data_IF_346376825254
#
_entry.id   IF_346376825254
#
_cell.length_a   1.000
_cell.length_b   1.000
_cell.length_c   1.000
_cell.angle_alpha   90.00
_cell.angle_beta   90.00
_cell.angle_gamma   90.00
#
_symmetry.space_group_name_H-M   'P 1'
#
loop_
_entity.id
_entity.type
_entity.pdbx_description
1 polymer ?
#
# COMPACT_ATOMS: atom_id res chain seq x y z
N UNK A 1 19.91 -0.72 -12.95
CA UNK A 1 20.96 -1.58 -12.07
C UNK A 1 20.47 -1.68 -10.36
N UNK A 2 19.52 -0.40 -9.96
CA UNK A 2 19.16 -0.84 -8.50
C UNK A 2 17.98 -2.01 -8.42
N UNK A 3 17.22 -2.08 -9.47
CA UNK A 3 16.62 -3.47 -9.05
C UNK A 3 16.75 -4.83 -8.88
N UNK A 4 18.03 -4.99 -9.36
CA UNK A 4 19.24 -6.36 -9.46
C UNK A 4 19.81 -6.06 -7.78
N UNK A 5 20.52 -4.73 -7.38
CA UNK A 5 20.74 -4.67 -6.54
C UNK A 5 20.25 -4.87 -4.79
N UNK A 6 18.65 -4.06 -5.06
CA UNK A 6 17.67 -4.75 -4.11
C UNK A 6 17.22 -5.82 -4.17
N UNK A 7 17.13 -6.79 -5.39
CA UNK A 7 16.71 -8.24 -5.14
C UNK A 7 17.52 -8.66 -4.83
N UNK A 8 19.17 -8.72 -5.16
CA UNK A 8 20.22 -9.39 -4.29
C UNK A 8 20.21 -9.60 -2.98
N UNK A 9 20.00 -7.71 -2.07
CA UNK A 9 20.37 -7.41 -1.42
C UNK A 9 19.23 -8.59 0.00
N UNK A 10 18.50 -9.38 -0.53
CA UNK A 10 17.53 -10.05 -0.01
C UNK A 10 17.88 -11.57 0.80
N UNK A 11 19.10 -11.56 -0.28
CA UNK A 11 19.71 -12.88 -0.43
C UNK A 11 21.28 -12.93 -0.19
N UNK A 12 21.70 -11.34 0.70
CA UNK A 12 23.45 -11.78 0.89
C UNK A 12 23.62 -12.16 2.60
N UNK A 13 24.26 -13.04 2.62
CA UNK A 13 24.62 -13.35 3.75
C UNK A 13 25.48 -12.60 4.76
N UNK A 14 24.18 -12.33 5.92
CA UNK A 14 24.80 -11.62 7.22
C UNK A 14 25.72 -12.17 8.14
N UNK A 15 25.70 -13.75 8.14
CA UNK A 15 26.49 -14.17 9.20
C UNK A 15 27.97 -13.64 9.08
N UNK A 16 28.44 -13.39 8.00
CA UNK A 16 29.56 -12.82 7.48
C UNK A 16 29.56 -11.22 8.43
N UNK A 17 28.67 -10.21 9.01
CA UNK A 17 28.56 -8.95 9.10
C UNK A 17 27.90 -9.09 10.48
N UNK A 18 28.25 -9.45 11.56
CA UNK A 18 27.42 -9.69 13.04
C UNK A 18 26.77 -8.26 13.33
N UNK A 19 27.71 -7.22 13.08
CA UNK A 19 27.12 -6.29 13.50
C UNK A 19 26.16 -5.41 12.82
N UNK A 20 26.37 -5.94 11.30
CA UNK A 20 24.87 -5.92 10.63
C UNK A 20 23.73 -6.29 11.04
N UNK A 21 23.96 -7.27 10.89
CA UNK A 21 22.96 -8.93 11.77
C UNK A 21 22.48 -8.16 12.65
N UNK A 22 22.91 -7.68 13.92
CA UNK A 22 22.43 -7.07 15.36
C UNK A 22 21.62 -5.56 14.64
N UNK A 23 22.43 -4.82 14.26
CA UNK A 23 21.60 -3.63 13.95
C UNK A 23 20.36 -4.28 13.31
N UNK A 24 20.40 -4.36 11.82
CA UNK A 24 19.06 -5.05 11.51
C UNK A 24 18.00 -5.81 12.06
N UNK A 25 18.72 -6.41 13.07
CA UNK A 25 17.52 -7.41 14.30
C UNK A 25 17.07 -5.75 15.33
N UNK A 26 17.84 -5.19 15.88
CA UNK A 26 17.49 -3.98 16.56
C UNK A 26 16.76 -3.31 15.86
N UNK A 27 16.50 -3.10 14.68
CA UNK A 27 16.08 -1.62 14.04
C UNK A 27 14.19 -2.57 14.02
N UNK A 28 14.10 -3.84 13.60
CA UNK A 28 12.71 -4.98 13.66
C UNK A 28 12.15 -5.00 14.96
N UNK A 29 13.14 -5.30 15.98
CA UNK A 29 12.81 -5.18 17.70
C UNK A 29 12.01 -3.65 17.90
N UNK A 30 12.79 -2.45 17.23
CA UNK A 30 12.37 -1.25 17.29
C UNK A 30 11.00 -0.85 16.69
N UNK A 31 10.51 -1.54 15.71
CA UNK A 31 9.33 -1.29 15.09
C UNK A 31 8.55 -1.71 15.70
N UNK A 32 8.77 -2.94 16.03
CA UNK A 32 8.16 -3.78 16.60
C UNK A 32 7.26 -3.56 17.83
N UNK A 33 8.37 -2.76 18.84
CA UNK A 33 8.03 -2.07 19.80
C UNK A 33 7.32 -0.90 19.73
N UNK A 34 7.41 -0.03 18.68
CA UNK A 34 6.69 1.11 18.77
C UNK A 34 4.77 0.35 18.01
N UNK A 35 5.05 -0.29 17.22
CA UNK A 35 3.97 -0.59 17.18
C UNK A 35 2.72 -1.22 18.33
N UNK A 36 3.27 -1.92 19.25
CA UNK A 36 2.94 -2.40 20.25
C UNK A 36 2.80 -1.18 21.01
N UNK A 37 3.05 -0.05 21.51
CA UNK A 37 2.89 0.87 22.19
C UNK A 37 1.67 1.97 21.68
N UNK A 38 1.75 1.67 20.35
CA UNK A 38 0.47 2.34 19.61
C UNK A 38 -0.93 1.45 19.61
N UNK A 39 -0.62 0.79 20.37
CA UNK A 39 -1.94 -0.23 20.70
C UNK A 39 -2.56 0.16 21.95
N UNK A 40 -1.89 0.94 22.68
CA UNK A 40 -2.45 1.23 23.68
C UNK A 40 -3.00 2.76 23.46
N UNK A 41 -2.51 3.46 22.02
CA UNK A 41 -3.60 4.85 21.92
C UNK A 41 -4.99 4.26 21.70
N UNK A 42 -5.77 4.83 22.05
CA UNK A 42 -7.41 4.98 22.24
C UNK A 42 -7.77 6.04 20.91
N UNK A 43 -8.53 5.34 20.23
CA UNK A 43 -9.39 5.72 19.15
C UNK A 43 -10.75 6.24 19.28
N UNK A 44 -10.27 7.61 19.22
CA UNK A 44 -11.24 8.73 19.37
C UNK A 44 -12.10 9.02 18.50
N UNK A 45 -13.16 9.68 18.47
CA UNK A 45 -13.72 10.58 17.57
C UNK A 45 -12.76 12.04 17.03
N UNK A 46 -11.82 12.29 17.84
CA UNK A 46 -10.98 13.20 17.45
C UNK A 46 -10.36 13.39 16.39
N UNK A 47 -9.19 11.66 16.63
CA UNK A 47 -7.89 11.21 16.35
C UNK A 47 -8.25 10.15 15.09
N UNK A 48 -9.21 9.88 14.94
CA UNK A 48 -9.66 8.88 13.98
C UNK A 48 -9.04 8.32 12.79
N UNK A 49 -9.01 9.85 11.94
CA UNK A 49 -8.06 9.94 10.55
C UNK A 49 -6.76 9.56 10.67
N UNK A 50 -6.42 10.29 11.92
CA UNK A 50 -4.88 10.41 12.04
C UNK A 50 -4.15 8.72 12.95
N UNK A 51 -5.44 8.12 13.64
CA UNK A 51 -5.62 6.83 14.28
C UNK A 51 -4.92 5.86 13.24
N UNK A 52 -6.06 5.64 12.07
CA UNK A 52 -5.96 5.04 10.92
C UNK A 52 -4.92 4.98 10.32
N UNK A 53 -4.65 6.30 9.64
CA UNK A 53 -3.09 6.88 8.59
C UNK A 53 -1.97 6.14 9.65
N UNK A 54 -1.52 6.47 11.07
CA UNK A 54 -0.76 5.85 11.87
C UNK A 54 -0.47 4.58 11.64
N UNK A 55 -1.87 3.45 11.67
CA UNK A 55 -1.68 2.25 11.23
C UNK A 55 -1.69 1.74 10.42
N UNK A 56 -1.64 2.74 8.92
CA UNK A 56 -1.14 2.11 7.42
C UNK A 56 0.07 2.24 7.28
N UNK A 57 0.99 3.65 8.22
CA UNK A 57 2.47 4.06 8.20
C UNK A 57 2.85 2.50 8.72
N UNK A 58 2.13 2.27 10.29
CA UNK A 58 3.02 1.32 10.84
C UNK A 58 3.32 0.32 10.04
N UNK A 59 2.27 -0.40 9.65
CA UNK A 59 2.06 -1.38 8.82
C UNK A 59 3.10 -1.60 7.76
N UNK A 60 3.02 -0.57 6.82
CA UNK A 60 4.18 -0.38 5.64
C UNK A 60 5.58 -0.36 6.29
N UNK A 61 5.76 -0.09 7.64
CA UNK A 61 6.92 0.53 7.93
C UNK A 61 7.38 -1.39 8.47
N UNK A 62 6.31 -1.88 9.02
CA UNK A 62 6.47 -3.72 9.28
C UNK A 62 6.70 -4.25 8.30
N UNK A 63 6.12 -4.19 7.50
CA UNK A 63 5.84 -5.39 6.14
C UNK A 63 7.05 -4.87 5.29
N UNK A 64 7.92 -3.97 5.48
CA UNK A 64 9.62 -3.67 4.50
C UNK A 64 10.26 -4.21 5.31
N UNK A 65 10.17 -3.90 6.79
CA UNK A 65 10.96 -4.66 7.38
C UNK A 65 11.20 -5.95 7.70
N UNK A 66 9.88 -6.49 7.45
CA UNK A 66 9.89 -8.08 7.79
C UNK A 66 10.43 -8.68 6.47
N UNK A 67 10.25 -7.66 5.34
CA UNK A 67 10.04 -8.30 3.64
C UNK A 67 11.83 -8.22 3.10
N UNK A 68 12.07 -7.25 3.79
CA UNK A 68 13.63 -7.05 3.26
C UNK A 68 14.70 -8.45 3.06
N UNK A 69 14.59 -9.16 3.88
CA UNK A 69 15.19 -9.95 3.75
C UNK A 69 14.22 -11.63 3.51
N UNK A 70 13.57 -11.26 2.75
CA UNK A 70 13.13 -12.56 2.50
C UNK A 70 13.75 -12.65 1.13
N UNK A 71 14.12 -13.96 0.93
CA UNK A 71 15.11 -14.53 -0.75
C UNK A 71 13.60 -15.09 -1.20
N UNK A 72 12.41 -15.12 -0.71
CA UNK A 72 11.39 -15.99 -1.30
C UNK A 72 10.25 -15.25 -1.58
N UNK A 73 9.88 -14.24 -2.23
CA UNK A 73 8.49 -13.81 -3.03
C UNK A 73 7.26 -13.94 -2.21
N UNK A 74 7.72 -15.51 -2.47
CA UNK A 74 5.83 -16.42 -2.07
C UNK A 74 6.00 -16.06 -0.32
N UNK A 75 6.95 -15.67 0.38
CA UNK A 75 6.86 -15.76 1.58
C UNK A 75 5.87 -14.43 2.11
N UNK A 76 5.56 -13.77 1.07
CA UNK A 76 4.57 -12.73 0.89
C UNK A 76 3.00 -12.77 1.32
N UNK A 77 2.87 -13.81 0.69
CA UNK A 77 1.07 -14.60 0.69
C UNK A 77 0.96 -14.87 2.30
N UNK A 78 1.90 -15.11 3.49
CA UNK A 78 1.06 -15.01 4.70
C UNK A 78 0.82 -13.59 5.15
N UNK A 79 0.51 -12.58 4.51
CA UNK A 79 0.17 -11.52 4.89
C UNK A 79 -1.33 -10.89 4.47
N UNK A 80 -1.71 -12.00 3.42
CA UNK A 80 -2.88 -11.87 2.91
C UNK A 80 -3.62 -10.96 3.84
N UNK A 81 -4.04 -11.97 5.32
CA UNK A 81 -5.75 -11.09 6.02
C UNK A 81 -5.19 -9.70 6.49
N UNK A 82 -3.59 -9.40 7.15
CA UNK A 82 -3.49 -8.15 7.28
C UNK A 82 -3.24 -7.41 6.16
N UNK A 83 -3.13 -7.69 4.89
CA UNK A 83 -3.61 -6.99 3.61
C UNK A 83 -5.35 -6.33 3.23
N UNK A 84 -5.97 -7.65 3.72
CA UNK A 84 -7.17 -7.40 3.35
C UNK A 84 -7.77 -6.16 4.47
N UNK A 85 -6.91 -6.41 6.03
CA UNK A 85 -7.34 -5.39 7.13
C UNK A 85 -6.78 -3.94 6.32
N UNK A 86 -5.85 -3.99 6.56
CA UNK A 86 -4.98 -2.79 6.10
C UNK A 86 -5.93 -1.70 5.17
N UNK A 87 -6.69 -2.61 3.96
CA UNK A 87 -7.09 -1.65 2.63
C UNK A 87 -8.17 -1.76 3.07
N UNK A 88 -8.78 -2.25 4.42
CA UNK A 88 -10.31 -1.92 4.57
C UNK A 88 -9.96 -0.95 5.73
N UNK A 89 -8.86 -0.30 6.57
CA UNK A 89 -8.89 0.62 6.84
C UNK A 89 -8.62 1.81 6.07
N UNK A 90 -7.38 1.72 4.89
CA UNK A 90 -7.49 2.98 4.35
C UNK A 90 -8.21 3.17 3.50
N UNK A 91 -9.87 1.99 2.91
CA UNK A 91 -10.76 2.71 2.03
C UNK A 91 -11.19 3.36 3.48
N UNK A 92 -11.76 3.31 4.58
CA UNK A 92 -12.41 4.33 5.56
C UNK A 92 -11.87 5.08 6.16
N UNK A 93 -10.20 5.20 5.51
CA UNK A 93 -9.96 6.72 5.61
C UNK A 93 -10.16 7.58 4.75
N UNK A 94 -9.94 7.28 3.52
CA UNK A 94 -10.38 8.04 1.98
C UNK A 94 -12.14 8.34 2.19
N UNK A 95 -12.80 7.29 2.74
CA UNK A 95 -14.05 7.76 3.04
C UNK A 95 -14.45 9.04 4.52
N UNK A 96 -13.86 8.74 5.18
CA UNK A 96 -13.78 9.98 6.47
C UNK A 96 -13.03 11.07 5.54
N UNK A 97 -12.68 11.35 4.96
CA UNK A 97 -11.88 12.25 4.46
C UNK A 97 -12.89 12.87 2.94
N UNK A 98 -13.31 12.25 2.73
CA UNK A 98 -14.97 12.43 1.36
C UNK A 98 -15.91 13.05 2.32
N UNK A 99 -16.37 13.11 3.06
CA UNK A 99 -17.71 13.39 3.51
C UNK A 99 -17.33 15.02 4.24
N UNK A 100 -16.31 15.36 3.85
CA UNK A 100 -16.24 17.28 3.95
C UNK A 100 -16.46 17.56 3.34
N UNK A 101 -16.68 17.33 1.59
CA UNK A 101 -17.21 17.68 0.20
C UNK A 101 -18.52 16.96 0.41
N UNK A 102 -19.54 17.55 -0.24
CA UNK A 102 -21.00 17.58 -0.38
C UNK A 102 -20.94 15.75 -1.14
N UNK A 103 -22.27 15.11 -0.49
CA UNK A 103 -22.66 14.07 -1.14
C UNK A 103 -22.27 14.25 -2.65
N UNK A 104 -21.78 13.57 -3.49
CA UNK A 104 -21.65 13.10 -5.00
C UNK A 104 -22.33 11.87 -4.92
N UNK A 105 -23.95 11.67 -4.81
CA UNK A 105 -24.51 10.86 -5.14
C UNK A 105 -24.35 9.42 -6.30
N UNK A 106 -24.21 8.42 -5.88
CA UNK A 106 -23.46 7.48 -6.35
C UNK A 106 -23.76 7.18 -8.70
N UNK A 107 -24.80 8.28 -8.41
CA UNK A 107 -25.58 8.29 -10.15
C UNK A 107 -25.51 9.42 -10.92
N UNK A 108 -24.16 9.81 -10.04
CA UNK A 108 -24.06 11.77 -11.28
C UNK A 108 -23.10 11.03 -11.54
N UNK A 109 -22.94 10.96 -13.52
CA UNK A 109 -22.18 10.31 -14.64
C UNK A 109 -21.27 12.01 -14.63
N UNK A 110 -20.47 12.71 -13.78
CA UNK A 110 -19.51 13.89 -13.65
C UNK A 110 -19.00 14.27 -12.92
N UNK A 111 -19.03 13.42 -11.54
CA UNK A 111 -18.65 14.22 -10.28
C UNK A 111 -17.45 14.77 -10.53
N UNK A 112 -16.76 16.26 -10.52
CA UNK A 112 -15.74 16.68 -9.93
C UNK A 112 -14.74 16.31 -9.82
N UNK A 113 -13.78 15.96 -9.75
CA UNK A 113 -11.89 15.21 -8.99
C UNK A 113 -12.30 16.83 -8.52
N UNK A 114 -11.90 16.97 -7.22
CA UNK A 114 -11.37 18.49 -6.55
C UNK A 114 -10.21 18.56 -7.21
N UNK A 115 -10.40 20.11 -7.32
CA UNK A 115 -9.32 20.74 -8.06
C UNK A 115 -7.98 20.97 -7.39
N UNK A 116 -7.46 20.40 -6.03
CA UNK A 116 -6.60 20.34 -5.12
C UNK A 116 -6.36 19.11 -4.59
N UNK A 117 -5.25 18.64 -4.64
CA UNK A 117 -4.69 17.48 -3.39
C UNK A 117 -5.53 17.98 -1.80
N UNK A 118 -5.65 17.15 -1.02
CA UNK A 118 -5.99 17.25 0.16
C UNK A 118 -5.10 17.48 1.10
N UNK A 119 -5.52 17.80 2.29
CA UNK A 119 -3.64 18.86 3.44
C UNK A 119 -3.12 17.44 3.58
N UNK A 120 -3.81 16.91 3.73
CA UNK A 120 -3.24 15.06 4.33
C UNK A 120 -2.75 14.19 3.25
N UNK A 121 -2.90 14.31 1.89
CA UNK A 121 -2.34 14.19 1.15
C UNK A 121 -0.81 14.82 0.06
N UNK A 122 -1.19 16.06 0.53
CA UNK A 122 -0.24 16.49 0.24
C UNK A 122 1.22 16.34 1.37
N UNK A 123 1.26 15.73 2.19
CA UNK A 123 1.89 15.58 2.94
C UNK A 123 2.35 14.22 2.59
N UNK A 124 3.05 13.36 2.11
CA UNK A 124 3.94 12.11 1.79
C UNK A 124 3.26 10.98 2.20
N UNK A 125 1.72 11.04 2.94
CA UNK A 125 0.83 10.10 3.29
C UNK A 125 1.71 8.48 3.06
N UNK A 126 1.78 7.82 3.62
CA UNK A 126 2.58 6.64 3.52
C UNK A 126 1.10 5.31 2.94
N UNK A 127 -0.09 6.03 3.25
CA UNK A 127 -0.90 5.62 2.71
C UNK A 127 -1.05 5.35 0.57
N UNK A 128 -0.33 6.29 0.28
CA UNK A 128 -0.51 5.33 -1.24
C UNK A 128 1.18 4.33 -1.49
N UNK A 129 1.93 4.48 -1.02
CA UNK A 129 3.08 3.84 -1.02
C UNK A 129 2.23 2.13 -0.28
N UNK A 130 1.51 2.28 0.59
CA UNK A 130 1.18 1.21 1.61
C UNK A 130 0.40 0.41 0.86
N UNK A 131 -0.80 1.53 -0.33
CA UNK A 131 -1.99 0.81 -0.59
C UNK A 131 -1.17 -0.09 -2.00
N UNK A 132 0.17 0.90 -2.83
CA UNK A 132 0.85 0.12 -3.74
C UNK A 132 1.38 -1.01 -3.81
N UNK A 133 1.80 -1.19 -2.46
CA UNK A 133 2.67 -2.34 -2.17
C UNK A 133 1.99 -3.60 -1.86
N UNK A 134 0.56 -3.23 -1.52
CA UNK A 134 -0.30 -4.22 -1.04
C UNK A 134 -0.50 -4.60 -2.99
N UNK A 135 -0.48 -3.48 -3.28
CA UNK A 135 -1.60 -3.72 -4.61
C UNK A 135 -0.21 -5.57 -5.70
N UNK A 136 1.25 -4.50 -5.23
CA UNK A 136 2.27 -5.49 -6.16
C UNK A 136 2.72 -7.16 -5.30
N UNK A 137 2.63 -6.99 -3.86
CA UNK A 137 2.68 -8.36 -2.94
C UNK A 137 1.62 -9.03 -2.77
N UNK A 138 0.28 -8.64 -2.37
CA UNK A 138 -0.86 -9.27 -2.94
C UNK A 138 -0.93 -9.87 -4.47
N UNK A 139 -1.31 -11.04 -4.14
CA UNK A 139 -1.93 -11.72 -5.50
C UNK A 139 -3.32 -12.68 -5.52
N UNK A 140 -3.93 -11.97 -4.97
CA UNK A 140 -5.34 -12.50 -4.91
C UNK A 140 -5.89 -11.21 -5.42
N UNK A 141 -6.78 -11.49 -6.76
CA UNK A 141 -7.45 -10.68 -8.01
C UNK A 141 -8.81 -9.91 -7.07
N UNK A 142 -9.02 -10.44 -5.49
CA UNK A 142 -10.08 -9.45 -5.13
C UNK A 142 -9.53 -8.44 -4.49
N UNK A 143 -8.27 -8.74 -3.61
CA UNK A 143 -7.35 -7.46 -3.05
C UNK A 143 -6.87 -6.69 -4.27
N UNK A 144 -6.57 -6.63 -5.25
CA UNK A 144 -6.21 -6.39 -6.57
C UNK A 144 -7.23 -5.06 -7.19
N UNK A 145 -8.29 -5.91 -7.29
CA UNK A 145 -9.43 -5.21 -8.01
C UNK A 145 -10.09 -4.20 -6.63
N UNK A 146 -9.87 -4.13 -5.49
CA UNK A 146 -10.23 -3.02 -4.59
C UNK A 146 -9.27 -2.17 -3.88
N UNK A 147 -8.12 -2.21 -4.55
CA UNK A 147 -7.00 -1.50 -4.46
C UNK A 147 -7.07 -0.66 -5.43
N UNK A 148 -7.26 -0.98 -7.21
CA UNK A 148 -7.50 -0.42 -7.60
C UNK A 148 -8.39 0.51 -8.00
N UNK A 149 -9.76 0.30 -7.31
CA UNK A 149 -10.68 1.07 -7.23
C UNK A 149 -10.29 2.24 -6.27
N UNK A 150 -9.70 1.69 -5.07
CA UNK A 150 -8.81 2.59 -4.07
C UNK A 150 -8.31 4.17 -4.49
N UNK A 151 -7.11 3.22 -5.28
CA UNK A 151 -6.22 4.23 -6.02
C UNK A 151 -6.65 5.41 -6.70
N UNK A 152 -7.80 4.91 -7.79
CA UNK A 152 -8.83 5.77 -8.64
C UNK A 152 -9.62 7.00 -7.90
N UNK A 153 -9.59 6.57 -6.78
CA UNK A 153 -11.05 7.68 -5.41
C UNK A 153 -9.51 8.67 -4.42
N UNK A 154 -8.46 8.05 -4.81
CA UNK A 154 -7.79 8.84 -3.87
C UNK A 154 -7.02 10.08 -4.70
N UNK A 155 -7.13 10.90 -4.40
CA UNK A 155 -6.91 12.16 -5.06
C UNK A 155 -5.63 12.94 -4.78
N UNK A 156 -4.87 12.87 -6.04
CA UNK A 156 -3.09 13.42 -5.92
C UNK A 156 -2.80 14.15 -6.66
N UNK A 157 -4.28 15.61 -6.92
CA UNK A 157 -4.10 16.11 -8.15
C UNK A 157 -3.31 17.35 -7.45
N UNK A 158 -2.08 17.47 -8.13
CA UNK A 158 -0.89 18.43 -7.63
C UNK A 158 0.39 17.57 -6.76
N UNK A 159 0.64 16.46 -6.06
CA UNK A 159 1.23 16.26 -5.68
C UNK A 159 1.83 14.89 -6.78
N UNK A 160 0.99 14.12 -7.44
CA UNK A 160 1.13 13.26 -8.26
C UNK A 160 0.34 12.89 -9.29
N UNK A 161 0.23 11.98 -10.07
CA UNK A 161 -0.92 11.38 -11.00
C UNK A 161 -1.00 10.74 -10.80
N UNK A 162 -2.65 10.56 -10.29
CA UNK A 162 -2.88 9.52 -9.88
C UNK A 162 -3.56 7.99 -10.67
N UNK A 163 -3.52 8.44 -11.79
CA UNK A 163 -3.95 7.89 -13.56
C UNK A 163 -3.29 7.07 -13.81
N UNK A 164 -1.71 7.81 -13.75
CA UNK A 164 -0.14 7.10 -14.39
C UNK A 164 -0.43 6.21 -13.01
N UNK A 165 -0.42 6.52 -11.54
CA UNK A 165 0.15 5.12 -10.98
C UNK A 165 -0.84 4.25 -10.61
N UNK A 166 -2.22 4.64 -11.47
CA UNK A 166 -3.10 3.11 -11.39
C UNK A 166 -2.74 2.33 -12.84
N UNK A 167 -2.02 3.22 -14.24
CA UNK A 167 -1.96 2.38 -15.12
C UNK A 167 -0.73 1.50 -14.85
N UNK A 168 0.38 2.05 -14.21
CA UNK A 168 1.05 0.98 -13.56
C UNK A 168 1.14 0.01 -13.08
N UNK A 169 0.25 0.30 -11.87
CA UNK A 169 -0.41 -0.83 -11.13
C UNK A 169 -0.85 -2.19 -11.58
N UNK A 170 -1.82 -1.41 -12.81
CA UNK A 170 -2.66 -2.64 -13.49
C UNK A 170 -1.62 -3.09 -14.35
N UNK A 171 -0.46 -2.38 -15.34
CA UNK A 171 0.50 -3.13 -16.22
C UNK A 171 1.25 -4.22 -15.14
N UNK A 172 1.64 -4.11 -14.17
CA UNK A 172 2.11 -5.11 -13.42
C UNK A 172 1.61 -5.91 -12.98
N UNK A 173 0.53 -5.72 -12.22
CA UNK A 173 -0.66 -7.14 -12.39
C UNK A 173 -0.64 -7.72 -13.48
N UNK A 174 -1.10 -7.34 -14.51
CA UNK A 174 -1.29 -8.16 -16.04
C UNK A 174 -0.44 -8.90 -16.43
N UNK A 175 1.10 -8.16 -16.24
CA UNK A 175 2.32 -8.93 -16.40
C UNK A 175 2.20 -10.06 -16.24
N UNK A 176 2.03 -10.52 -14.42
CA UNK A 176 2.27 -11.61 -13.16
C UNK A 176 1.16 -11.86 -13.81
N UNK A 177 -0.25 -12.10 -13.58
CA UNK A 177 -1.10 -12.63 -14.58
C UNK A 177 -0.97 -13.52 -15.85
N UNK A 178 -0.33 -12.86 -16.74
CA UNK A 178 -0.46 -13.16 -18.38
C UNK A 178 0.94 -14.36 -18.28
N UNK A 179 1.89 -13.98 -17.11
CA UNK A 179 2.80 -14.96 -17.09
C UNK A 179 2.25 -16.24 -15.85
N UNK A 180 1.66 -15.96 -15.74
CA UNK A 180 1.02 -17.45 -14.47
C UNK A 180 0.36 -18.09 -15.34
N UNK A 181 -0.60 -17.52 -16.17
CA UNK A 181 -1.31 -18.00 -17.25
C UNK A 181 -0.57 -18.78 -18.52
N UNK A 182 0.66 -18.80 -18.78
CA UNK A 182 1.61 -19.26 -19.92
C UNK A 182 1.79 -20.21 -18.61
N UNK A 183 2.38 -20.11 -17.97
CA UNK A 183 2.79 -21.58 -16.89
C UNK A 183 1.53 -22.67 -16.23
N UNK A 184 0.55 -22.00 -16.26
CA UNK A 184 -0.88 -23.19 -16.15
C UNK A 184 -1.83 -22.57 -16.68
N UNK A 185 -1.87 -23.23 -17.82
CA UNK A 185 -3.18 -22.16 -18.81
C UNK A 185 -4.55 -23.28 -18.21
N UNK A 186 -4.46 -24.32 -17.52
CA UNK A 186 -5.53 -24.43 -16.30
C UNK A 186 -6.27 -23.67 -15.48
N UNK A 187 -5.44 -22.62 -15.27
CA UNK A 187 -6.42 -21.94 -14.15
C UNK A 187 -7.22 -21.11 -14.78
N UNK A 188 -8.31 -20.44 -14.65
CA UNK A 188 -9.20 -19.33 -14.40
C UNK A 188 -8.54 -17.95 -14.53
N UNK A 189 -8.48 -17.58 -15.86
CA UNK A 189 -7.42 -16.25 -15.89
C UNK A 189 -8.53 -15.25 -15.19
N UNK A 190 -9.65 -15.41 -14.46
CA UNK A 190 -11.03 -14.37 -14.50
C UNK A 190 -10.24 -13.73 -12.40
N UNK A 191 -9.95 -14.79 -11.84
CA UNK A 191 -10.03 -14.45 -10.47
C UNK A 191 -8.64 -15.96 -9.55
N UNK A 192 -7.61 -15.03 -9.48
CA UNK A 192 -6.36 -15.94 -9.19
C UNK A 192 -6.41 -15.41 -7.28
N UNK A 193 -5.92 -16.65 -6.73
CA UNK A 193 -5.38 -16.66 -5.57
C UNK A 193 -3.91 -16.64 -5.73
N UNK A 194 -3.19 -16.46 -4.19
CA UNK A 194 -2.01 -15.72 -4.02
C UNK A 194 -1.05 -17.04 -4.57
N UNK A 195 -1.31 -18.36 -4.28
CA UNK A 195 -0.45 -19.53 -4.52
C UNK A 195 -0.86 -19.91 -6.09
N UNK A 196 -1.63 -18.77 -6.67
CA UNK A 196 -2.04 -19.12 -8.28
C UNK A 196 -1.25 -19.09 -8.96
N UNK A 197 -0.27 -18.19 -8.97
CA UNK A 197 0.96 -16.92 -9.09
C UNK A 197 1.88 -17.77 -8.67
N UNK A 198 2.59 -18.56 -9.91
CA UNK A 198 3.66 -19.17 -9.15
C UNK A 198 5.19 -18.17 -9.38
N UNK A 199 6.23 -18.64 -8.39
CA UNK A 199 7.59 -17.48 -8.19
C UNK A 199 7.97 -16.74 -9.35
N UNK A 200 8.22 -17.76 -10.37
CA UNK A 200 8.27 -17.34 -11.70
C UNK A 200 7.79 -17.01 -12.70
N UNK A 201 6.11 -16.43 -12.25
CA UNK A 201 5.31 -15.81 -12.78
C UNK A 201 4.98 -13.88 -11.96
N UNK A 202 5.91 -13.73 -10.68
CA UNK A 202 5.93 -12.97 -9.70
C UNK A 202 7.21 -12.02 -10.39
N UNK A 203 6.74 -10.70 -10.13
CA UNK A 203 7.87 -9.38 -9.91
C UNK A 203 8.57 -9.53 -8.69
N UNK A 204 9.49 -9.30 -8.42
CA UNK A 204 10.40 -9.47 -7.21
C UNK A 204 10.64 -7.94 -6.88
N UNK A 205 10.96 -6.79 -8.17
CA UNK A 205 10.82 -5.52 -7.66
C UNK A 205 11.15 -4.74 -8.78
N UNK A 206 10.64 -3.66 -8.86
CA UNK A 206 9.65 -3.01 -9.71
C UNK A 206 10.81 -1.10 -9.78
N UNK A 207 11.43 -0.92 -10.34
CA UNK A 207 12.31 0.73 -10.33
C UNK A 207 11.48 1.55 -11.83
N UNK A 208 11.83 2.83 -11.06
CA UNK A 208 11.11 3.53 -12.53
C UNK A 208 12.39 4.40 -13.25
N UNK A 209 12.31 4.10 -14.65
CA UNK A 209 13.66 4.69 -15.44
C UNK A 209 13.68 5.87 -15.29
N UNK A 210 12.03 6.90 -15.42
CA UNK A 210 12.47 8.46 -15.66
C UNK A 210 12.22 9.17 -13.73
N UNK A 211 12.34 8.42 -12.89
CA UNK A 211 12.43 9.21 -11.42
C UNK A 211 13.20 10.47 -11.67
N UNK A 212 14.03 10.29 -12.21
CA UNK A 212 15.31 11.67 -12.38
C UNK A 212 14.36 13.06 -12.98
N UNK A 213 13.53 12.34 -13.29
CA UNK A 213 12.54 13.55 -14.91
C UNK A 213 11.51 14.16 -13.71
N UNK A 214 11.93 15.31 -13.77
CA UNK A 214 10.73 16.27 -12.98
C UNK A 214 9.39 15.88 -13.63
N UNK A 215 8.30 15.91 -12.97
CA UNK A 215 7.20 15.30 -13.48
C UNK A 215 7.21 13.97 -14.71
N UNK A 216 7.84 12.93 -14.40
CA UNK A 216 7.54 12.00 -15.43
C UNK A 216 6.31 11.37 -15.57
N UNK A 217 5.51 11.45 -14.27
CA UNK A 217 4.21 10.75 -14.06
C UNK A 217 2.97 11.65 -14.89
N UNK A 218 3.69 12.85 -15.18
CA UNK A 218 2.56 13.38 -16.55
C UNK A 218 2.59 12.70 -17.82
N UNK A 219 3.70 12.27 -18.06
CA UNK A 219 3.80 11.37 -19.26
C UNK A 219 2.10 10.25 -19.88
N UNK A 220 2.23 10.42 -21.05
CA UNK A 220 1.12 9.58 -21.64
C UNK A 220 2.05 8.12 -22.12
N UNK A 221 2.91 7.74 -21.29
CA UNK A 221 3.81 6.64 -21.82
C UNK A 221 4.60 6.56 -20.47
N UNK A 222 4.19 5.54 -19.78
CA UNK A 222 5.72 5.40 -18.45
C UNK A 222 6.37 4.22 -18.74
N UNK A 223 7.94 3.91 -18.60
CA UNK A 223 8.33 3.28 -18.41
C UNK A 223 9.17 2.62 -17.02
N UNK A 224 8.93 1.15 -17.29
CA UNK A 224 9.74 0.42 -15.48
C UNK A 224 11.03 -0.02 -16.30
N UNK A 225 11.47 -1.08 -15.60
CA UNK A 225 12.74 -1.97 -14.58
C UNK A 225 12.12 -2.41 -13.89
N UNK A 226 12.58 -4.30 -14.51
CA UNK A 226 11.62 -5.43 -13.22
C UNK A 226 12.43 -6.12 -13.31
N UNK A 227 12.36 -7.23 -11.97
CA UNK A 227 13.13 -8.23 -11.95
C UNK A 227 12.32 -9.24 -11.58
N UNK A 228 12.58 -10.27 -12.02
CA UNK A 228 11.92 -11.58 -11.79
C UNK A 228 12.79 -12.47 -11.95
N UNK A 229 12.22 -13.85 -11.57
CA UNK A 229 13.07 -15.28 -11.26
C UNK A 229 12.88 -15.99 -12.84
N UNK A 230 13.60 -16.73 -13.31
CA UNK A 230 12.82 -17.53 -14.60
C UNK A 230 13.03 -18.66 -13.61
N UNK A 231 12.19 -20.07 -14.50
CA UNK A 231 12.31 -21.01 -14.17
C UNK A 231 13.79 -21.88 -13.88
N UNK A 232 14.74 -21.50 -14.21
CA UNK A 232 16.06 -22.08 -13.21
C UNK A 232 16.43 -21.31 -12.45
N UNK A 233 15.83 -20.57 -11.72
CA UNK A 233 15.65 -19.71 -10.15
C UNK A 233 16.86 -18.35 -10.26
N UNK A 234 17.36 -18.44 -12.01
CA UNK A 234 17.91 -17.05 -11.90
C UNK A 234 17.46 -15.72 -12.12
N UNK A 235 17.94 -14.84 -11.61
CA UNK A 235 17.33 -13.76 -11.34
C UNK A 235 17.40 -13.01 -12.35
N UNK A 236 16.77 -12.25 -13.17
CA UNK A 236 16.87 -11.81 -14.28
C UNK A 236 15.72 -10.06 -14.78
N UNK A 237 16.62 -9.58 -15.34
CA UNK A 237 15.74 -7.79 -15.19
C UNK A 237 15.40 -7.66 -16.56
N UNK A 238 14.45 -6.62 -16.73
CA UNK A 238 13.67 -6.47 -18.30
C UNK A 238 13.15 -4.93 -17.42
N UNK A 239 12.85 -4.37 -19.19
CA UNK A 239 12.02 -3.17 -19.38
C UNK A 239 10.79 -3.00 -20.58
N UNK A 240 9.49 -2.78 -19.26
CA UNK A 240 8.35 -2.62 -19.98
C UNK A 240 8.13 -1.22 -20.02
N UNK A 241 7.33 -1.04 -20.97
CA UNK A 241 6.39 0.22 -21.33
C UNK A 241 4.86 0.37 -21.17
N UNK A 242 3.76 1.20 -20.64
CA UNK A 242 2.46 1.35 -20.13
C UNK A 242 2.08 2.42 -20.74
N UNK A 243 1.00 2.42 -21.10
CA UNK A 243 0.19 3.48 -21.99
C UNK A 243 -0.74 4.18 -20.45
N UNK A 244 -0.80 5.48 -20.40
CA UNK A 244 -1.82 6.30 -19.29
C UNK A 244 -2.59 6.80 -20.12
N UNK A 245 -4.00 5.90 -19.49
CA UNK A 245 -5.30 6.29 -20.23
C UNK A 245 -6.12 7.51 -19.08
N UNK A 246 -5.47 8.57 -19.02
CA UNK A 246 -6.31 9.74 -18.56
C UNK A 246 -7.67 10.16 -18.78
N UNK A 247 -8.68 10.19 -18.08
CA UNK A 247 -10.09 10.03 -18.24
C UNK A 247 -9.88 11.92 -18.53
N UNK A 248 -10.32 12.47 -19.72
CA UNK A 248 -10.18 14.30 -20.24
C UNK A 248 -11.12 14.24 -19.81
N UNK A 249 -11.42 15.10 -18.45
CA UNK A 249 -12.25 15.79 -18.15
C UNK A 249 -12.56 17.44 -19.38
N UNK A 250 -13.25 17.33 -19.68
CA UNK A 250 -14.56 18.15 -20.95
C UNK A 250 -13.81 19.47 -20.13
N UNK A 251 -13.14 19.97 -20.86
CA UNK A 251 -12.69 21.55 -20.08
C UNK A 251 -13.75 22.56 -20.54
N UNK A 252 -14.87 22.20 -20.42
CA UNK A 252 -16.16 23.17 -20.78
C UNK A 252 -16.54 23.80 -19.48
N UNK A 253 -16.26 24.65 -19.10
CA UNK A 253 -16.71 25.84 -18.03
C UNK A 253 -16.08 27.19 -18.05
N UNK A 254 -16.23 27.74 -18.80
CA UNK A 254 -15.59 29.38 -18.76
C UNK A 254 -16.17 30.18 -17.25
N UNK A 255 -15.58 30.73 -16.67
CA UNK A 255 -15.91 32.01 -15.97
C UNK A 255 -17.74 31.56 -14.71
N UNK A 256 -17.19 31.91 -13.68
CA UNK A 256 -17.87 32.98 -13.12
C UNK A 256 -17.15 33.21 -11.82
N UNK A 257 -16.68 34.59 -11.53
CA UNK A 257 -16.15 34.76 -10.01
C UNK A 257 -17.12 34.50 -8.33
N UNK A 258 -16.51 34.56 -7.46
CA UNK A 258 -16.47 35.65 -6.22
C UNK A 258 -16.24 34.98 -5.24
N UNK A 259 -14.96 35.66 -4.46
CA UNK A 259 -14.37 35.86 -3.05
C UNK A 259 -15.25 35.76 -1.99
N UNK A 260 -14.83 34.76 -0.52
CA UNK A 260 -15.08 36.10 0.75
C UNK A 260 -14.37 34.95 1.62
N UNK A 261 -13.58 35.95 2.33
CA UNK A 261 -12.74 35.80 3.14
C UNK A 261 -13.43 34.99 4.93
N UNK A 262 -12.33 34.10 4.97
CA UNK A 262 -12.45 34.07 6.99
C UNK A 262 -11.62 33.88 7.78
N UNK A 263 -10.92 34.24 8.74
CA UNK A 263 -9.83 34.27 9.41
C UNK A 263 -9.88 33.31 10.95
N UNK A 264 -8.69 32.87 11.34
CA UNK A 264 -8.85 31.77 11.88
C UNK A 264 -8.20 32.15 13.45
N UNK A 265 -8.63 31.62 14.54
CA UNK A 265 -8.23 31.64 16.17
C UNK A 265 -9.21 30.78 16.60
N UNK A 266 -9.09 29.79 17.17
CA UNK A 266 -7.85 29.50 18.16
C UNK A 266 -7.27 28.31 18.67
N UNK A 267 -5.92 28.09 19.19
CA UNK A 267 -5.20 26.95 19.63
C UNK A 267 -5.29 27.09 21.37
N UNK A 268 -5.45 26.10 21.79
CA UNK A 268 -5.21 25.81 23.40
C UNK A 268 -4.89 24.53 23.76
N UNK A 269 -4.17 24.15 24.67
CA UNK A 269 -3.65 23.46 24.83
C UNK A 269 -4.05 22.40 26.07
N UNK A 270 -3.62 20.90 25.72
CA UNK A 270 -3.52 19.95 27.12
C UNK A 270 -2.81 18.74 27.02
N UNK A 271 -1.42 19.43 27.73
CA UNK A 271 -0.66 18.84 29.19
C UNK A 271 -0.67 17.62 28.94
N UNK A 272 0.31 16.39 29.00
CA UNK A 272 0.78 15.07 28.91
C UNK A 272 1.26 15.20 30.52
N UNK A 273 0.35 14.10 31.50
CA UNK A 273 1.23 13.89 32.76
C UNK A 273 1.18 12.10 32.44
N UNK A 274 2.17 11.24 32.72
CA UNK A 274 2.84 9.88 32.60
C UNK A 274 1.85 9.19 33.35
N UNK A 275 2.25 7.80 33.19
CA UNK A 275 2.28 6.84 34.07
C UNK A 275 3.14 5.51 33.53
N UNK A 276 3.74 5.16 34.14
CA UNK A 276 4.65 3.56 34.22
C UNK A 276 3.96 2.30 34.56
N UNK A 277 4.04 1.04 33.54
CA UNK A 277 5.15 -0.01 34.03
C UNK A 277 4.76 -1.28 33.90
N UNK A 278 6.26 -1.90 33.01
CA UNK A 278 6.27 -3.22 33.10
C UNK A 278 5.50 -4.56 32.84
N UNK A 279 5.59 -4.92 31.38
CA UNK A 279 6.15 -6.47 31.46
C UNK A 279 5.70 -8.02 31.77
N UNK A 280 4.98 -8.54 30.50
CA UNK A 280 5.35 -9.86 30.65
C UNK A 280 5.04 -10.50 29.69
N UNK A 281 5.70 -12.11 28.54
CA UNK A 281 5.62 -12.77 27.67
C UNK A 281 4.95 -12.61 26.47
N UNK A 282 6.67 -12.83 25.65
CA UNK A 282 6.38 -12.90 24.69
C UNK A 282 6.36 -14.74 24.36
N UNK A 283 5.27 -14.67 23.80
CA UNK A 283 5.60 -15.94 21.99
C UNK A 283 4.47 -16.52 21.60
N UNK A 284 2.93 -15.78 21.32
CA UNK A 284 1.93 -15.41 20.94
C UNK A 284 1.22 -14.58 19.72
N UNK A 285 2.07 -13.83 19.63
CA UNK A 285 1.84 -12.48 19.04
C UNK A 285 1.87 -12.23 17.59
N UNK A 286 1.17 -12.87 16.85
CA UNK A 286 0.60 -12.79 15.38
C UNK A 286 -0.46 -12.59 15.31
N UNK A 287 -1.18 -13.01 16.55
CA UNK A 287 -2.63 -13.24 16.55
C UNK A 287 -3.41 -12.12 16.86
N UNK A 288 -2.91 -11.08 17.49
CA UNK A 288 -2.97 -9.95 18.84
C UNK A 288 -3.39 -8.53 17.89
N UNK A 289 -2.77 -8.62 16.14
CA UNK A 289 -3.86 -7.22 15.71
C UNK A 289 -4.98 -7.63 15.90
N UNK A 290 -5.64 -6.44 16.48
CA UNK A 290 -7.43 -7.04 16.85
C UNK A 290 -8.32 -6.45 15.42
N UNK A 291 -8.19 -7.97 14.85
CA UNK A 291 -9.44 -8.39 14.05
C UNK A 291 -10.66 -8.00 14.48
N UNK A 292 -10.70 -8.34 15.71
CA UNK A 292 -12.01 -7.90 16.50
C UNK A 292 -12.43 -6.64 16.77
N UNK A 293 -13.87 -6.48 16.04
CA UNK A 293 -14.34 -5.80 16.09
C UNK A 293 -15.55 -5.50 14.77
N UNK A 294 -16.00 -6.53 14.22
CA UNK A 294 -17.15 -7.02 13.32
C UNK A 294 -17.19 -8.17 13.14
N UNK A 295 -18.56 -8.34 13.99
CA UNK A 295 -18.60 -9.73 14.19
C UNK A 295 -19.50 -10.72 13.22
N UNK A 296 -18.81 -11.70 12.57
CA UNK A 296 -19.14 -12.82 12.48
C UNK A 296 -19.16 -13.96 12.91
N UNK A 297 -19.60 -14.72 13.93
CA UNK A 297 -19.73 -16.09 14.53
C UNK A 297 -19.85 -17.39 13.58
N UNK A 298 -19.41 -18.31 14.61
CA UNK A 298 -19.21 -19.55 14.22
C UNK A 298 -18.65 -20.20 12.83
N UNK A 299 -17.37 -21.08 12.58
CA UNK A 299 -16.74 -21.85 12.71
C UNK A 299 -16.36 -22.85 13.88
N UNK A 300 -16.56 -23.53 14.70
CA UNK A 300 -16.16 -25.09 15.36
C UNK A 300 -15.70 -25.95 14.07
N UNK A 301 -14.38 -26.57 14.43
CA UNK A 301 -14.44 -27.99 13.49
C UNK A 301 -13.14 -28.13 14.75
N UNK A 302 -13.88 -29.55 15.48
CA UNK A 302 -12.54 -30.29 16.59
C UNK A 302 -11.92 -30.89 15.41
N UNK A 303 -10.35 -31.41 16.17
CA UNK A 303 -9.72 -32.49 15.55
C UNK A 303 -9.80 -33.49 16.47
N UNK A 304 -9.97 -34.33 15.72
CA UNK A 304 -9.77 -36.20 15.96
C UNK A 304 -9.51 -36.28 14.65
#
# INVERSE_FOLDING_TARGET
>A
MECLAAVRLRSVDLTSDPALAAAYQENKDSVRDWMKAFTSVEMTAANEAAHMLAQIQAFGLWFEVSCLRHADEMACDRWQEQFDYILSVAERYVQCQGNNFGADSPNSPGGRRPDSTRPGFTLGTALVNVVVIIAWKSRNSATRRRIMRLLRRINLAGVFDGDWLCALTSHIIEMEEIAAAQLNPDFSIAEYQNYEIPLEARILDIDFLDWAMPEFYKHEVGKVVYAYQDRKGIIQVDMTSFRVERTEMSSSLESSCSSSDTSPADLEALDMTELEYADSALLDDLSTWPATRIGCSDIVLNAT
#
